data_IF_858503747790
#
_entry.id   IF_858503747790
#
_cell.length_a   1.000
_cell.length_b   1.000
_cell.length_c   1.000
_cell.angle_alpha   90.00
_cell.angle_beta   90.00
_cell.angle_gamma   90.00
#
_symmetry.space_group_name_H-M   'P 1'
#
loop_
_entity.id
_entity.type
_entity.pdbx_description
1 polymer ?
#
# COMPACT_ATOMS: atom_id res chain seq x y z
N UNK A 1 -1.39 -26.74 13.41
CA UNK A 1 0.20 -26.40 13.26
C UNK A 1 0.27 -26.88 12.09
N UNK A 2 1.32 -26.06 10.81
CA UNK A 2 1.47 -26.74 9.69
C UNK A 2 3.42 -26.92 10.27
N UNK A 3 3.44 -27.79 8.96
CA UNK A 3 5.03 -28.41 8.86
C UNK A 3 5.22 -28.09 7.59
N UNK A 4 6.84 -27.74 7.35
CA UNK A 4 7.20 -27.31 6.01
C UNK A 4 8.82 -28.01 5.84
N UNK A 5 9.57 -27.64 4.80
CA UNK A 5 10.78 -28.85 4.95
C UNK A 5 11.77 -28.09 6.15
N UNK A 6 11.75 -27.15 6.62
CA UNK A 6 12.68 -26.74 7.83
C UNK A 6 11.90 -26.20 8.77
N UNK A 7 10.51 -25.54 8.38
CA UNK A 7 10.09 -25.07 9.65
C UNK A 7 9.01 -25.72 10.57
N UNK A 8 8.80 -25.67 11.94
CA UNK A 8 7.46 -25.98 12.33
C UNK A 8 6.60 -24.52 12.88
N UNK A 9 5.38 -24.40 12.37
CA UNK A 9 4.42 -23.24 12.39
C UNK A 9 3.41 -23.49 13.60
N UNK A 10 3.56 -23.11 14.98
CA UNK A 10 2.70 -23.31 15.82
C UNK A 10 2.14 -22.13 16.32
N UNK A 11 0.75 -22.17 16.58
CA UNK A 11 0.00 -21.54 16.72
C UNK A 11 0.92 -20.62 18.23
N UNK A 12 0.56 -19.21 18.13
CA UNK A 12 1.38 -18.42 18.75
C UNK A 12 0.97 -18.41 20.09
N UNK A 13 1.93 -18.53 21.31
CA UNK A 13 1.63 -19.17 23.06
C UNK A 13 2.24 -17.77 23.20
N UNK A 14 2.07 -16.68 24.08
CA UNK A 14 2.21 -15.60 24.60
C UNK A 14 3.18 -15.69 25.71
N UNK A 15 2.98 -17.29 26.54
CA UNK A 15 3.60 -17.23 27.55
C UNK A 15 4.91 -18.03 26.94
N UNK A 16 5.03 -19.00 26.13
CA UNK A 16 5.88 -19.39 25.43
C UNK A 16 6.90 -18.92 24.53
N UNK A 17 6.47 -18.07 23.57
CA UNK A 17 7.11 -17.29 22.72
C UNK A 17 7.52 -15.95 22.25
N UNK A 18 6.91 -15.17 23.54
CA UNK A 18 7.08 -13.23 23.95
C UNK A 18 8.29 -13.21 24.28
N UNK A 19 9.09 -13.72 24.92
CA UNK A 19 10.71 -13.84 25.19
C UNK A 19 11.24 -13.66 24.42
N UNK A 20 11.49 -14.78 23.48
CA UNK A 20 12.12 -14.38 21.99
C UNK A 20 12.12 -13.85 21.20
N UNK A 21 10.16 -13.32 20.90
CA UNK A 21 10.13 -12.59 20.88
C UNK A 21 10.66 -11.10 20.81
N UNK A 22 10.42 -10.99 21.63
CA UNK A 22 11.12 -9.76 22.07
C UNK A 22 12.34 -8.93 21.81
N UNK A 23 13.45 -10.36 21.85
CA UNK A 23 14.97 -10.56 21.76
C UNK A 23 14.96 -9.76 20.23
N UNK A 24 14.05 -9.97 19.05
CA UNK A 24 13.81 -9.52 17.88
C UNK A 24 13.42 -8.33 18.07
N UNK A 25 11.93 -8.43 18.61
CA UNK A 25 11.65 -6.85 18.58
C UNK A 25 12.80 -5.32 18.96
N UNK A 26 13.16 -5.92 20.04
CA UNK A 26 14.08 -4.60 20.87
C UNK A 26 15.39 -4.62 20.01
N UNK A 27 15.50 -5.36 19.27
CA UNK A 27 16.84 -5.22 17.84
C UNK A 27 16.94 -4.08 16.96
N UNK A 28 17.91 -3.07 17.57
CA UNK A 28 17.82 -1.59 16.95
C UNK A 28 17.87 -2.15 15.64
N UNK A 29 18.63 -3.22 14.67
CA UNK A 29 19.41 -3.52 13.15
C UNK A 29 17.96 -4.45 12.74
N UNK A 30 17.07 -4.95 13.91
CA UNK A 30 15.89 -5.65 13.05
C UNK A 30 15.04 -4.71 13.11
N UNK A 31 14.62 -3.34 13.86
CA UNK A 31 13.71 -2.18 13.90
C UNK A 31 13.98 -1.76 12.44
N UNK A 32 15.44 -1.57 12.14
CA UNK A 32 15.56 -0.29 11.01
C UNK A 32 15.41 -1.39 9.56
N UNK A 33 15.49 -2.47 9.59
CA UNK A 33 15.37 -3.26 8.39
C UNK A 33 13.68 -3.03 8.13
N UNK A 34 12.97 -3.31 9.32
CA UNK A 34 11.51 -3.26 9.36
C UNK A 34 10.54 -1.99 8.68
N UNK A 35 12.07 -0.55 9.30
CA UNK A 35 11.63 0.80 9.18
C UNK A 35 10.44 1.46 10.71
N UNK A 36 10.65 -0.10 11.76
CA UNK A 36 9.70 -0.18 12.76
C UNK A 36 11.21 0.68 13.92
N UNK A 37 10.32 1.39 15.03
CA UNK A 37 10.78 1.49 16.46
C UNK A 37 11.06 0.13 16.92
N UNK A 38 12.20 -0.09 17.59
CA UNK A 38 12.45 -1.05 18.79
C UNK A 38 11.50 -0.86 20.11
N UNK A 39 10.62 -2.18 20.22
CA UNK A 39 10.20 -2.09 21.65
C UNK A 39 11.35 -2.04 22.55
N UNK A 40 10.76 -1.38 24.07
CA UNK A 40 11.71 -1.25 25.15
C UNK A 40 11.61 -2.42 26.09
N UNK A 41 10.01 -3.09 26.53
CA UNK A 41 9.89 -4.08 26.92
C UNK A 41 9.00 -5.15 26.27
N UNK A 42 8.84 -5.88 27.39
CA UNK A 42 8.31 -7.13 27.11
C UNK A 42 6.92 -6.46 26.46
N UNK A 43 6.40 -6.16 27.63
CA UNK A 43 4.92 -5.63 27.49
C UNK A 43 4.63 -4.99 26.52
N UNK A 44 5.70 -4.28 25.72
CA UNK A 44 5.48 -3.13 24.19
C UNK A 44 5.47 -4.13 23.58
N UNK A 45 6.51 -5.41 23.41
CA UNK A 45 6.35 -5.98 22.44
C UNK A 45 4.91 -7.47 22.23
N UNK A 46 4.14 -7.35 23.57
CA UNK A 46 2.97 -8.09 23.64
C UNK A 46 2.18 -7.14 22.66
N UNK A 47 1.96 -5.78 23.24
CA UNK A 47 1.42 -4.75 23.15
C UNK A 47 0.92 -4.56 21.16
N UNK A 48 2.28 -4.93 20.66
CA UNK A 48 2.53 -4.68 19.38
C UNK A 48 1.55 -6.17 17.89
N UNK A 49 1.99 -7.14 19.11
CA UNK A 49 1.34 -8.30 18.97
C UNK A 49 -0.07 -8.51 18.90
N UNK A 50 -0.73 -8.08 19.75
CA UNK A 50 -2.16 -7.45 19.92
C UNK A 50 -2.54 -6.67 18.87
N UNK A 51 -2.28 -5.37 18.61
CA UNK A 51 -2.29 -4.84 18.31
C UNK A 51 -2.20 -5.04 16.31
N UNK A 52 -1.22 -5.36 15.82
CA UNK A 52 -1.20 -6.58 15.12
C UNK A 52 -2.16 -7.37 14.29
N UNK A 53 -1.96 -8.41 15.58
CA UNK A 53 -2.75 -9.74 15.33
C UNK A 53 -4.01 -10.63 15.98
N UNK A 54 -4.57 -9.32 17.14
CA UNK A 54 -5.60 -9.48 17.98
C UNK A 54 -6.87 -9.79 17.00
N UNK A 55 -7.68 -10.22 17.40
CA UNK A 55 -9.04 -10.67 16.84
C UNK A 55 -8.79 -11.36 15.28
N UNK A 56 -7.85 -11.83 14.82
CA UNK A 56 -7.76 -12.70 13.83
C UNK A 56 -8.19 -14.14 13.71
N UNK A 57 -8.85 -14.61 14.45
CA UNK A 57 -9.15 -16.02 14.49
C UNK A 57 -8.27 -16.78 14.87
N UNK A 58 -7.28 -16.33 15.75
CA UNK A 58 -6.23 -17.86 15.77
C UNK A 58 -5.17 -17.49 14.58
N UNK A 59 -5.11 -17.02 13.53
CA UNK A 59 -4.16 -16.94 12.51
C UNK A 59 -2.85 -16.11 13.02
N UNK A 60 -2.76 -16.60 13.68
CA UNK A 60 -1.00 -16.04 14.03
C UNK A 60 -0.46 -17.62 14.22
N UNK A 61 0.96 -17.34 13.32
CA UNK A 61 1.90 -18.37 13.79
C UNK A 61 3.47 -18.34 14.29
N UNK A 62 4.10 -18.95 15.44
CA UNK A 62 5.37 -19.01 15.49
C UNK A 62 6.25 -19.68 14.46
N UNK A 63 7.46 -19.21 13.79
CA UNK A 63 8.27 -19.89 13.32
C UNK A 63 9.26 -20.68 14.08
N UNK A 64 9.57 -21.93 14.07
CA UNK A 64 10.39 -22.56 14.66
C UNK A 64 11.72 -23.01 13.69
N UNK A 65 12.51 -23.12 13.67
CA UNK A 65 13.19 -23.78 12.20
C UNK A 65 14.31 -25.29 13.11
N UNK A 66 13.74 -26.11 12.56
CA UNK A 66 14.37 -27.58 12.91
C UNK A 66 16.02 -27.07 13.06
N UNK A 67 16.27 -27.92 13.70
CA UNK A 67 15.74 -28.95 15.46
C UNK A 67 15.57 -27.78 16.27
N UNK A 68 15.84 -26.59 16.53
CA UNK A 68 16.07 -25.85 17.15
C UNK A 68 14.18 -25.67 17.41
N UNK A 69 14.21 -25.35 18.73
CA UNK A 69 12.93 -25.13 19.18
C UNK A 69 12.42 -23.53 19.97
N UNK A 70 13.40 -22.35 19.85
CA UNK A 70 13.23 -21.51 20.12
C UNK A 70 12.62 -20.40 19.31
N UNK A 71 11.60 -19.12 18.88
CA UNK A 71 11.10 -19.01 18.09
C UNK A 71 11.89 -17.49 17.42
N UNK A 72 11.94 -18.34 16.00
CA UNK A 72 12.47 -17.62 15.07
C UNK A 72 11.90 -16.54 14.35
N UNK A 73 10.59 -16.51 14.50
CA UNK A 73 9.70 -15.14 14.10
C UNK A 73 7.86 -15.44 14.50
N UNK A 74 7.57 -14.70 13.57
CA UNK A 74 6.11 -14.73 13.40
C UNK A 74 5.47 -14.11 11.69
N UNK A 75 4.29 -14.88 11.54
CA UNK A 75 3.52 -15.06 10.53
C UNK A 75 2.00 -14.83 10.90
N UNK A 76 1.34 -13.99 10.62
CA UNK A 76 -0.15 -13.98 11.21
C UNK A 76 -0.57 -13.19 10.25
N UNK A 77 -2.20 -13.08 10.39
CA UNK A 77 -2.76 -12.14 9.09
C UNK A 77 -3.53 -10.87 10.32
N UNK A 78 -3.78 -9.79 10.02
CA UNK A 78 -4.44 -8.73 10.67
C UNK A 78 -5.96 -8.71 11.35
N UNK A 79 -6.26 -8.49 12.25
CA UNK A 79 -7.67 -8.10 13.22
C UNK A 79 -8.49 -7.80 11.87
N UNK A 80 -9.31 -9.19 12.22
CA UNK A 80 -10.31 -8.70 10.90
C UNK A 80 -11.28 -7.49 11.14
N UNK A 81 -11.01 -7.17 9.76
CA UNK A 81 -11.63 -5.65 9.02
C UNK A 81 -13.20 -5.79 8.78
N UNK A 82 -13.81 -7.25 8.62
CA UNK A 82 -14.98 -7.72 8.09
C UNK A 82 -14.57 -7.63 6.08
N UNK A 83 -13.52 -8.05 5.93
CA UNK A 83 -12.95 -8.33 4.56
C UNK A 83 -12.90 -9.84 4.55
N UNK A 84 -13.23 -10.34 3.08
CA UNK A 84 -12.68 -11.80 2.81
C UNK A 84 -11.35 -11.57 2.31
N UNK A 85 -10.81 -10.50 2.01
CA UNK A 85 -9.18 -10.41 1.43
C UNK A 85 -8.47 -10.04 2.67
N UNK A 86 -7.43 -10.97 3.22
CA UNK A 86 -7.13 -10.77 4.75
C UNK A 86 -5.66 -10.49 4.51
N UNK A 87 -5.52 -9.17 5.06
CA UNK A 87 -3.87 -8.48 5.36
C UNK A 87 -2.99 -9.30 5.82
N UNK A 88 -1.68 -9.88 5.09
CA UNK A 88 -0.71 -10.73 6.08
C UNK A 88 0.60 -9.67 6.67
N UNK A 89 0.88 -10.14 7.66
CA UNK A 89 2.14 -9.37 7.85
C UNK A 89 3.31 -10.91 8.56
N UNK A 90 4.52 -10.57 8.64
CA UNK A 90 5.47 -11.46 8.96
C UNK A 90 7.08 -10.64 9.51
N UNK A 91 7.58 -11.10 10.34
CA UNK A 91 8.72 -10.92 11.23
C UNK A 91 9.63 -12.32 11.46
N UNK A 92 11.16 -11.44 11.20
CA UNK A 92 12.15 -12.97 11.12
C UNK A 92 12.94 -12.24 11.59
N UNK A 93 13.52 -13.00 12.81
CA UNK A 93 15.13 -12.85 13.35
C UNK A 93 15.81 -12.75 12.78
N UNK A 94 17.25 -11.74 12.81
CA UNK A 94 18.07 -11.41 11.96
C UNK A 94 18.92 -11.96 11.55
N UNK A 95 19.12 -13.60 12.49
CA UNK A 95 20.52 -14.22 12.08
C UNK A 95 19.38 -15.00 10.86
N UNK A 96 18.30 -15.30 10.66
CA UNK A 96 17.54 -16.20 9.82
C UNK A 96 17.29 -15.22 8.60
N UNK A 97 17.52 -14.42 8.52
CA UNK A 97 18.03 -13.69 7.32
C UNK A 97 18.42 -14.16 5.74
N UNK A 98 17.79 -14.15 4.95
CA UNK A 98 18.19 -14.62 3.50
C UNK A 98 18.45 -15.92 3.19
N UNK A 99 17.83 -17.17 4.32
CA UNK A 99 18.09 -18.21 4.37
C UNK A 99 16.67 -18.77 3.33
N UNK A 100 15.73 -17.92 2.97
CA UNK A 100 14.70 -17.82 2.60
C UNK A 100 13.41 -18.94 3.58
N UNK A 101 13.71 -18.74 4.64
CA UNK A 101 13.04 -19.59 5.99
C UNK A 101 11.37 -18.81 5.86
N UNK A 102 11.26 -17.44 5.51
CA UNK A 102 10.42 -16.86 5.88
C UNK A 102 9.71 -16.95 4.45
N UNK A 103 10.11 -16.95 3.29
CA UNK A 103 9.20 -17.31 1.95
C UNK A 103 8.89 -19.00 2.13
N UNK A 104 9.49 -19.62 2.52
CA UNK A 104 8.74 -20.96 2.97
C UNK A 104 7.59 -21.11 4.26
N UNK A 105 7.77 -20.30 5.00
CA UNK A 105 6.69 -19.83 5.74
C UNK A 105 5.66 -19.51 5.39
N UNK A 106 5.62 -18.43 4.83
CA UNK A 106 4.74 -17.44 4.07
C UNK A 106 3.89 -18.32 2.44
N UNK A 107 4.58 -18.95 1.99
CA UNK A 107 3.84 -20.16 0.94
C UNK A 107 2.72 -20.81 1.78
N UNK A 108 3.48 -21.67 2.78
CA UNK A 108 2.53 -22.64 3.97
C UNK A 108 1.11 -22.12 4.09
N UNK A 109 1.68 -20.79 4.55
CA UNK A 109 0.44 -20.38 5.61
C UNK A 109 -0.52 -19.45 4.37
N UNK A 110 -0.39 -18.93 3.66
CA UNK A 110 -1.27 -18.46 2.26
C UNK A 110 -1.78 -19.48 1.88
N UNK A 111 -1.05 -20.77 1.31
CA UNK A 111 -1.80 -21.99 0.86
C UNK A 111 -2.87 -22.49 1.79
N UNK A 112 -2.92 -22.61 2.83
CA UNK A 112 -3.45 -22.70 4.01
C UNK A 112 -4.96 -21.64 4.17
N UNK A 113 -4.68 -20.28 4.67
CA UNK A 113 -5.60 -19.48 4.39
C UNK A 113 -6.29 -19.22 3.02
N UNK A 114 -6.11 -19.48 1.92
CA UNK A 114 -7.15 -19.53 0.44
C UNK A 114 -7.36 -20.71 0.24
N UNK A 115 -7.38 -22.22 1.13
CA UNK A 115 -8.35 -23.27 1.47
C UNK A 115 -9.26 -22.98 2.67
N UNK A 116 -9.51 -21.77 3.26
CA UNK A 116 -10.59 -21.35 4.11
C UNK A 116 -11.76 -20.72 3.18
N UNK A 117 -13.10 -21.70 3.28
CA UNK A 117 -14.00 -20.99 2.34
C UNK A 117 -14.20 -18.93 2.83
N UNK A 118 -14.04 -18.62 3.77
CA UNK A 118 -13.77 -17.12 4.47
C UNK A 118 -13.21 -16.76 3.69
N UNK A 119 -11.97 -16.80 3.04
CA UNK A 119 -10.85 -16.03 2.40
C UNK A 119 -11.01 -16.13 1.33
N UNK A 120 -11.11 -15.25 0.06
CA UNK A 120 -11.58 -15.05 -1.11
C UNK A 120 -10.20 -14.79 -1.79
N UNK A 121 -8.82 -14.18 -0.27
CA UNK A 121 -7.47 -13.41 -1.23
C UNK A 121 -6.87 -12.97 -0.03
N UNK A 122 -5.70 -13.13 -0.25
CA UNK A 122 -4.76 -12.36 0.64
C UNK A 122 -3.76 -11.68 0.11
N UNK A 123 -3.14 -10.46 0.95
CA UNK A 123 -2.77 -9.48 0.42
C UNK A 123 -1.36 -9.01 1.61
N UNK A 124 -0.46 -8.23 0.76
CA UNK A 124 0.64 -8.09 1.93
C UNK A 124 1.16 -6.55 1.80
N UNK A 125 0.44 -5.70 2.53
CA UNK A 125 1.12 -3.98 2.13
C UNK A 125 2.54 -3.59 2.56
N UNK A 126 4.10 -3.51 1.83
CA UNK A 126 5.06 -3.81 1.70
C UNK A 126 5.37 -2.42 1.22
N UNK A 127 6.01 -1.83 2.05
CA UNK A 127 7.06 -0.11 1.80
C UNK A 127 7.87 -0.39 0.63
N UNK A 128 7.68 0.06 -0.44
CA UNK A 128 8.34 0.08 -1.86
C UNK A 128 9.59 -0.09 -1.40
N UNK A 129 10.46 0.25 -0.44
CA UNK A 129 12.07 0.23 -0.51
C UNK A 129 11.97 -0.99 0.56
N UNK A 130 11.29 -1.54 0.46
CA UNK A 130 11.42 -2.93 1.30
C UNK A 130 11.53 -4.40 0.68
N UNK A 131 12.67 -4.06 -0.51
CA UNK A 131 12.95 -5.01 -1.24
C UNK A 131 13.09 -6.50 -0.75
N UNK A 132 13.66 -7.07 0.50
CA UNK A 132 13.22 -7.73 1.12
C UNK A 132 11.66 -9.06 1.42
N UNK A 133 11.32 -8.00 2.34
CA UNK A 133 10.06 -8.36 2.38
C UNK A 133 9.01 -8.59 1.05
N UNK A 134 8.94 -7.50 -0.02
CA UNK A 134 8.85 -8.06 -1.69
C UNK A 134 9.24 -9.34 -2.06
N UNK A 135 10.45 -9.34 -1.75
CA UNK A 135 11.27 -10.66 -2.42
C UNK A 135 10.27 -11.86 -1.65
N UNK A 136 10.08 -11.76 -0.04
CA UNK A 136 9.43 -12.72 0.12
C UNK A 136 7.67 -12.96 -0.01
N UNK A 137 7.03 -12.27 -0.10
CA UNK A 137 6.27 -12.30 -1.09
C UNK A 137 5.60 -12.73 -2.08
N UNK A 138 6.63 -12.34 -3.14
CA UNK A 138 7.02 -12.97 -4.46
C UNK A 138 7.11 -14.60 -4.49
N UNK A 139 8.34 -14.93 -3.32
CA UNK A 139 8.75 -16.38 -3.52
C UNK A 139 7.36 -17.29 -2.52
N UNK A 140 6.86 -16.03 -1.91
CA UNK A 140 5.47 -17.00 -1.10
C UNK A 140 4.22 -17.08 -2.99
N UNK A 141 4.13 -16.89 -3.59
CA UNK A 141 3.35 -16.70 -4.86
C UNK A 141 2.97 -15.61 -4.49
N UNK A 142 2.66 -14.06 -4.03
CA UNK A 142 1.87 -13.12 -4.05
C UNK A 142 2.36 -12.46 -5.20
N UNK A 143 1.51 -11.58 -6.16
CA UNK A 143 1.67 -11.31 -7.15
C UNK A 143 1.59 -9.54 -6.95
N UNK A 144 2.37 -8.22 -7.69
CA UNK A 144 1.71 -7.07 -7.64
C UNK A 144 0.79 -6.84 -8.18
N UNK A 145 -0.45 -6.50 -7.45
CA UNK A 145 -2.11 -6.39 -7.44
C UNK A 145 -2.61 -4.79 -7.51
N UNK A 146 -1.50 -3.82 -7.19
CA UNK A 146 -1.92 -2.78 -6.66
C UNK A 146 -0.57 -1.41 -6.13
N UNK A 147 -1.16 -0.29 -5.62
CA UNK A 147 0.25 0.79 -5.03
C UNK A 147 -0.64 1.77 -3.94
N UNK A 148 -0.27 2.18 -3.54
CA UNK A 148 -1.19 3.27 -1.92
C UNK A 148 -0.05 4.11 -1.49
N UNK A 149 -0.51 5.08 -1.07
CA UNK A 149 0.24 5.82 -0.17
C UNK A 149 -0.01 5.38 1.22
N UNK A 150 1.13 5.77 2.02
CA UNK A 150 0.52 5.76 3.26
C UNK A 150 1.59 6.43 3.79
N UNK A 151 1.09 7.03 5.24
CA UNK A 151 2.01 7.45 5.78
C UNK A 151 2.75 6.81 7.06
N UNK A 152 3.96 6.45 7.12
CA UNK A 152 4.72 5.59 7.87
C UNK A 152 5.79 5.76 8.69
N UNK A 153 5.67 6.33 10.11
CA UNK A 153 6.97 6.47 10.61
C UNK A 153 7.21 8.31 10.52
N UNK A 154 6.72 9.42 10.16
CA UNK A 154 7.16 10.55 10.18
C UNK A 154 7.37 10.91 8.42
N UNK A 155 7.12 9.92 7.56
CA UNK A 155 7.60 9.86 6.33
C UNK A 155 6.41 9.92 5.29
N UNK A 156 5.90 9.90 3.86
CA UNK A 156 4.91 9.21 3.39
C UNK A 156 5.95 8.45 2.52
N UNK A 157 5.31 6.91 2.65
CA UNK A 157 5.80 6.09 1.98
C UNK A 157 4.59 5.76 1.03
N UNK A 158 5.37 5.22 -0.35
CA UNK A 158 4.59 4.35 -1.04
C UNK A 158 4.61 2.94 -0.33
N UNK A 159 3.06 2.12 -0.68
CA UNK A 159 3.12 0.20 -0.45
C UNK A 159 2.72 0.08 -1.70
N UNK A 160 3.77 -0.91 -1.96
CA UNK A 160 3.28 -1.59 -3.18
C UNK A 160 2.06 -2.85 -2.24
N UNK A 161 1.21 -3.50 -3.04
CA UNK A 161 0.20 -4.50 -2.37
C UNK A 161 0.39 -5.58 -3.20
N UNK A 162 0.75 -6.62 -2.54
CA UNK A 162 1.79 -8.13 -2.76
C UNK A 162 0.23 -9.00 -2.58
N UNK A 163 -0.50 -9.36 -3.91
CA UNK A 163 -1.97 -10.19 -3.12
C UNK A 163 -1.96 -11.35 -3.72
N UNK A 164 -2.78 -12.72 -3.76
CA UNK A 164 -3.15 -13.65 -3.91
C UNK A 164 -4.77 -14.15 -4.34
N UNK A 165 -5.56 -14.08 -4.81
CA UNK A 165 -6.71 -14.54 -4.58
C UNK A 165 -6.66 -16.30 -4.53
N UNK A 166 -8.19 -16.67 -3.92
CA UNK A 166 -8.23 -17.87 -3.80
C UNK A 166 -8.78 -18.48 -5.25
N UNK A 167 -9.25 -18.09 -6.06
CA UNK A 167 -9.75 -17.73 -7.43
C UNK A 167 -8.97 -16.94 -8.30
N UNK A 168 -8.02 -17.33 -8.90
CA UNK A 168 -6.75 -16.48 -9.72
C UNK A 168 -7.84 -16.14 -11.57
N UNK A 169 -8.47 -14.73 -11.63
CA UNK A 169 -9.18 -14.63 -12.71
C UNK A 169 -8.59 -13.20 -13.41
N UNK A 170 -8.47 -13.48 -14.76
CA UNK A 170 -7.83 -11.60 -15.21
C UNK A 170 -9.17 -10.69 -14.77
N UNK A 171 -8.80 -9.46 -14.52
CA UNK A 171 -9.94 -8.74 -14.50
C UNK A 171 -10.47 -8.50 -16.20
N UNK A 172 -11.70 -8.12 -15.97
CA UNK A 172 -12.44 -8.11 -17.62
C UNK A 172 -12.34 -6.34 -17.50
N UNK A 173 -11.85 -5.62 -16.85
CA UNK A 173 -11.74 -4.18 -16.53
C UNK A 173 -10.42 -3.87 -16.54
N UNK A 174 -9.50 -3.15 -17.46
CA UNK A 174 -8.31 -3.04 -17.22
C UNK A 174 -8.05 -1.26 -16.45
N UNK A 175 -8.91 -0.44 -16.99
CA UNK A 175 -8.64 1.16 -16.68
C UNK A 175 -10.04 1.75 -17.23
N UNK A 176 -9.68 2.73 -16.83
CA UNK A 176 -10.66 3.91 -16.81
C UNK A 176 -10.00 5.04 -17.57
N UNK A 177 -10.02 6.07 -18.17
CA UNK A 177 -9.89 7.28 -18.80
C UNK A 177 -11.10 8.36 -18.58
N UNK A 178 -11.48 8.77 -17.66
CA UNK A 178 -12.07 9.81 -17.91
C UNK A 178 -11.88 11.39 -18.81
N UNK A 179 -13.03 12.23 -19.37
CA UNK A 179 -12.41 12.96 -20.42
C UNK A 179 -12.94 14.44 -19.87
N UNK A 180 -11.68 15.63 -19.91
CA UNK A 180 -11.70 16.46 -19.31
C UNK A 180 -11.74 17.39 -20.78
N UNK A 181 -12.81 18.38 -21.01
CA UNK A 181 -13.14 19.43 -22.16
C UNK A 181 -13.09 20.46 -21.75
N UNK A 182 -12.06 21.04 -22.22
CA UNK A 182 -11.30 22.32 -22.01
C UNK A 182 -11.16 23.08 -23.32
N UNK A 183 -11.10 24.52 -22.93
CA UNK A 183 -10.61 25.48 -24.41
C UNK A 183 -9.19 25.72 -24.03
N UNK A 184 -8.56 25.56 -23.68
CA UNK A 184 -7.28 25.83 -24.22
C UNK A 184 -6.21 24.24 -23.36
N UNK A 185 -6.09 23.12 -23.81
CA UNK A 185 -5.87 22.21 -24.31
C UNK A 185 -4.17 22.20 -23.69
N UNK A 186 -3.36 22.88 -24.32
CA UNK A 186 -1.99 22.81 -23.80
C UNK A 186 -1.47 23.62 -22.33
N UNK A 187 -2.07 24.65 -22.40
CA UNK A 187 -2.44 25.37 -20.95
C UNK A 187 -2.70 24.51 -19.71
N UNK A 188 -4.11 23.62 -19.73
CA UNK A 188 -4.36 22.41 -19.05
C UNK A 188 -3.20 21.23 -19.01
N UNK A 189 -3.08 21.06 -20.14
CA UNK A 189 -1.53 19.45 -19.92
C UNK A 189 -0.30 20.04 -19.09
N UNK A 190 -0.13 21.22 -19.71
CA UNK A 190 0.98 21.74 -19.11
C UNK A 190 0.90 21.68 -17.64
N UNK A 191 -0.31 22.50 -17.26
CA UNK A 191 -0.02 22.48 -15.63
C UNK A 191 -0.54 21.16 -14.98
N UNK A 192 -1.03 20.06 -15.49
CA UNK A 192 -1.19 18.76 -15.26
C UNK A 192 -0.02 18.29 -14.75
N UNK A 193 0.75 18.16 -15.57
CA UNK A 193 1.93 17.71 -15.73
C UNK A 193 2.81 18.41 -14.95
N UNK A 194 3.24 19.60 -14.70
CA UNK A 194 3.73 20.29 -13.62
C UNK A 194 3.13 20.19 -12.05
N UNK A 195 1.97 20.15 -12.08
CA UNK A 195 1.49 20.04 -11.07
C UNK A 195 1.27 19.11 -10.87
N UNK A 196 0.98 17.83 -11.22
CA UNK A 196 0.66 16.20 -10.60
C UNK A 196 1.82 15.32 -11.41
N UNK A 197 2.90 15.95 -12.15
CA UNK A 197 3.66 14.90 -12.91
C UNK A 197 2.80 13.66 -13.36
N UNK A 198 1.91 14.09 -14.48
CA UNK A 198 1.38 13.20 -15.13
C UNK A 198 2.15 13.39 -16.41
N UNK A 199 2.05 12.33 -17.13
CA UNK A 199 3.05 12.07 -18.35
C UNK A 199 2.17 12.17 -20.01
N UNK A 200 2.83 13.08 -20.77
CA UNK A 200 1.98 12.48 -22.23
C UNK A 200 1.87 11.47 -23.24
N UNK A 201 1.02 10.19 -23.29
CA UNK A 201 1.66 9.49 -23.70
C UNK A 201 0.94 9.17 -24.95
N UNK A 202 -0.04 10.62 -25.56
CA UNK A 202 -0.50 10.65 -27.18
C UNK A 202 -0.87 11.84 -27.33
N UNK A 203 -0.45 12.53 -28.26
CA UNK A 203 -0.94 14.18 -28.37
C UNK A 203 -1.39 14.29 -29.85
N UNK A 204 -2.62 14.79 -30.51
CA UNK A 204 -3.52 15.64 -31.69
C UNK A 204 -3.64 16.61 -31.27
N UNK A 205 -3.65 17.49 -32.20
CA UNK A 205 -3.96 19.10 -32.41
C UNK A 205 -4.79 19.43 -31.28
N UNK A 206 -5.72 18.52 -31.06
CA UNK A 206 -7.18 19.49 -30.07
C UNK A 206 -7.62 17.78 -28.75
N UNK A 207 -6.15 17.36 -28.73
CA UNK A 207 -6.61 15.98 -28.12
C UNK A 207 -4.79 15.71 -27.42
N UNK A 208 -5.05 15.78 -26.28
CA UNK A 208 -3.84 15.05 -25.37
C UNK A 208 -4.51 13.77 -24.74
N UNK A 209 -3.76 12.32 -24.57
CA UNK A 209 -3.82 11.72 -23.46
C UNK A 209 -2.86 11.57 -22.54
N UNK A 210 -2.80 11.91 -21.20
CA UNK A 210 -2.05 11.73 -20.24
C UNK A 210 -2.17 10.46 -19.16
N UNK A 211 -1.20 10.05 -18.86
CA UNK A 211 -0.91 8.78 -17.99
C UNK A 211 -0.28 9.20 -16.45
N UNK A 212 -0.45 8.46 -15.68
CA UNK A 212 0.11 8.25 -14.68
C UNK A 212 1.64 8.28 -14.25
N UNK A 213 2.43 7.51 -15.32
CA UNK A 213 3.42 7.35 -15.24
C UNK A 213 4.24 6.93 -16.70
N UNK A 214 5.61 6.91 -17.09
CA UNK A 214 5.70 7.04 -18.73
C UNK A 214 5.93 5.32 -19.20
N UNK A 215 4.81 4.45 -18.31
CA UNK A 215 4.82 2.84 -18.95
C UNK A 215 3.20 2.24 -19.58
N UNK A 216 3.12 2.02 -20.19
CA UNK A 216 1.73 1.25 -21.24
C UNK A 216 0.83 0.63 -20.08
N UNK A 217 -0.88 0.82 -20.30
CA UNK A 217 -1.48 -0.26 -19.69
C UNK A 217 -1.63 0.33 -18.49
N UNK A 218 -1.83 1.13 -17.95
CA UNK A 218 -2.05 2.27 -16.41
C UNK A 218 -3.54 3.09 -17.50
N UNK A 219 -4.28 3.45 -16.37
CA UNK A 219 -5.29 4.11 -15.95
C UNK A 219 -4.24 5.90 -16.43
N UNK A 220 -5.77 6.84 -16.80
CA UNK A 220 -4.60 8.23 -17.38
C UNK A 220 -6.24 9.02 -17.67
N UNK A 221 -5.98 9.94 -18.14
CA UNK A 221 -6.91 10.76 -18.77
C UNK A 221 -7.18 11.52 -19.96
N UNK A 222 -8.13 11.78 -20.96
CA UNK A 222 -7.84 12.28 -21.98
C UNK A 222 -8.40 14.04 -21.75
N UNK A 223 -7.50 14.77 -22.31
CA UNK A 223 -7.63 15.97 -22.32
C UNK A 223 -8.05 16.37 -23.49
N UNK A 224 -9.43 17.23 -23.98
CA UNK A 224 -9.84 17.30 -25.40
C UNK A 224 -10.47 18.55 -25.58
N UNK A 225 -10.09 19.72 -26.51
CA UNK A 225 -10.92 20.56 -27.07
C UNK A 225 -12.53 20.61 -27.01
N UNK A 226 -12.79 21.73 -25.92
CA UNK A 226 -14.55 22.00 -26.01
C UNK A 226 -14.69 21.94 -27.86
N UNK A 227 -15.75 21.44 -28.28
CA UNK A 227 -16.41 21.82 -29.52
C UNK A 227 -17.99 22.78 -29.07
N UNK A 228 -18.27 22.99 -27.91
CA UNK A 228 -19.39 23.34 -27.44
C UNK A 228 -19.51 23.30 -25.88
N UNK A 229 -20.97 23.47 -25.64
CA UNK A 229 -21.30 23.63 -23.84
C UNK A 229 -20.38 22.35 -23.14
N UNK A 230 -19.53 23.07 -22.14
CA UNK A 230 -18.76 22.32 -20.91
C UNK A 230 -19.57 22.19 -19.94
N UNK A 231 -19.59 20.34 -19.73
CA UNK A 231 -20.47 19.64 -18.68
C UNK A 231 -19.08 19.46 -18.13
N UNK A 232 -19.08 19.93 -16.28
CA UNK A 232 -17.80 20.03 -15.78
C UNK A 232 -17.85 18.72 -15.17
N UNK A 233 -16.74 18.11 -14.70
CA UNK A 233 -16.74 17.01 -14.02
C UNK A 233 -15.94 17.18 -12.83
N UNK A 234 -15.88 16.23 -11.90
CA UNK A 234 -15.04 16.20 -11.08
C UNK A 234 -13.93 14.72 -10.78
N UNK A 235 -12.90 15.36 -10.66
CA UNK A 235 -12.09 14.03 -10.71
C UNK A 235 -11.29 14.04 -9.59
N UNK A 236 -10.93 12.96 -8.75
CA UNK A 236 -10.08 12.83 -7.42
C UNK A 236 -8.84 12.13 -8.23
N UNK A 237 -7.96 12.82 -7.58
CA UNK A 237 -6.58 12.43 -8.01
C UNK A 237 -5.55 11.86 -6.71
N UNK A 238 -5.47 10.53 -6.35
CA UNK A 238 -4.55 9.75 -5.67
C UNK A 238 -3.41 10.15 -5.51
N UNK A 239 -2.69 10.89 -4.54
CA UNK A 239 -1.38 11.24 -4.66
C UNK A 239 -0.68 10.70 -3.70
N UNK A 240 0.70 10.34 -3.87
CA UNK A 240 1.84 9.35 -3.48
C UNK A 240 2.93 10.32 -2.63
N UNK A 241 2.34 11.75 -2.30
CA UNK A 241 3.71 12.98 -1.83
C UNK A 241 2.54 13.48 -0.80
N UNK A 242 3.25 14.69 -0.32
CA UNK A 242 2.63 15.72 0.56
C UNK A 242 1.82 16.49 -0.31
N UNK A 243 0.36 16.58 0.78
CA UNK A 243 -0.86 17.53 0.01
C UNK A 243 -0.38 19.01 -0.54
N UNK A 244 0.23 19.15 0.89
CA UNK A 244 0.04 21.12 0.90
C UNK A 244 1.51 21.41 -0.16
N UNK A 245 2.13 20.86 -0.53
CA UNK A 245 3.26 21.51 -1.45
C UNK A 245 2.47 21.78 -3.08
N UNK A 246 1.60 20.08 -2.96
CA UNK A 246 1.41 20.68 -4.49
C UNK A 246 -0.20 22.22 -4.16
N UNK A 247 -0.82 22.75 -3.13
CA UNK A 247 -1.43 23.23 -3.22
C UNK A 247 -0.59 24.70 -3.20
N UNK A 248 0.67 24.73 -2.71
CA UNK A 248 1.43 25.98 -2.43
C UNK A 248 1.78 26.18 -4.24
N UNK A 249 2.05 24.69 -5.22
CA UNK A 249 2.78 24.93 -6.14
C UNK A 249 0.97 25.53 -7.21
N UNK A 250 0.11 24.65 -6.68
CA UNK A 250 -1.22 25.43 -7.47
C UNK A 250 -1.68 26.78 -7.84
N UNK A 251 -1.52 27.29 -6.11
CA UNK A 251 -1.93 28.35 -5.96
C UNK A 251 -0.28 29.66 -6.18
N UNK A 252 1.00 29.13 -6.51
CA UNK A 252 1.95 30.00 -7.37
C UNK A 252 1.36 30.11 -8.84
N UNK A 253 0.79 28.90 -9.61
CA UNK A 253 0.33 29.15 -10.84
C UNK A 253 -0.98 29.64 -10.69
N UNK A 254 -1.33 30.23 -9.98
CA UNK A 254 -2.35 31.76 -10.08
C UNK A 254 -4.04 30.37 -10.38
N UNK A 255 -3.85 29.43 -9.53
CA UNK A 255 -5.19 28.71 -9.61
C UNK A 255 -5.79 28.83 -8.08
N UNK A 256 -6.61 29.99 -7.78
CA UNK A 256 -7.26 30.82 -6.91
C UNK A 256 -7.97 30.35 -6.28
N UNK A 257 -9.08 29.75 -7.23
CA UNK A 257 -10.28 29.14 -6.69
C UNK A 257 -10.24 27.57 -6.34
N UNK A 258 -9.55 27.72 -5.23
CA UNK A 258 -9.46 26.39 -4.45
C UNK A 258 -10.15 26.28 -3.10
N UNK A 259 -10.28 25.15 -2.73
CA UNK A 259 -10.22 24.85 -0.98
C UNK A 259 -9.09 24.36 -0.74
N UNK A 260 -9.01 25.17 0.65
CA UNK A 260 -7.59 25.12 1.61
C UNK A 260 -7.30 23.44 1.91
N UNK A 261 -6.38 22.86 2.14
CA UNK A 261 -6.12 21.70 2.49
C UNK A 261 -6.43 21.56 4.02
N UNK A 262 -7.74 20.47 3.76
CA UNK A 262 -8.08 19.85 5.19
C UNK A 262 -8.24 18.58 5.31
N UNK A 263 -8.02 18.17 6.52
CA UNK A 263 -8.12 16.51 6.63
C UNK A 263 -9.99 16.12 6.58
N UNK A 264 -9.55 14.68 6.13
CA UNK A 264 -11.08 14.06 5.77
C UNK A 264 -11.82 13.23 6.87
N UNK A 265 -12.21 12.77 7.65
CA UNK A 265 -12.64 11.34 8.51
C UNK A 265 -12.73 10.65 7.97
N UNK A 266 -12.21 9.88 6.92
CA UNK A 266 -11.32 8.45 6.51
C UNK A 266 -9.84 8.97 6.17
N UNK A 267 -9.24 10.15 7.05
CA UNK A 267 -7.50 10.10 7.55
C UNK A 267 -7.17 10.45 5.86
N UNK A 268 -7.85 11.01 4.95
CA UNK A 268 -6.90 11.87 3.78
C UNK A 268 -6.91 13.01 3.97
N UNK A 269 -5.61 13.87 3.81
CA UNK A 269 -5.68 15.62 3.42
C UNK A 269 -6.12 15.30 1.95
N UNK A 270 -6.89 16.67 1.38
CA UNK A 270 -7.21 17.16 0.73
C UNK A 270 -7.72 18.53 0.36
N UNK A 271 -7.24 18.81 -1.02
CA UNK A 271 -7.52 20.15 -1.61
C UNK A 271 -8.28 20.00 -2.91
N UNK A 272 -9.53 21.08 -3.81
CA UNK A 272 -9.98 20.81 -4.45
C UNK A 272 -9.74 22.46 -5.56
N UNK A 273 -9.05 22.09 -6.61
CA UNK A 273 -8.62 23.02 -8.03
C UNK A 273 -9.94 23.34 -8.80
N UNK A 274 -10.65 24.42 -8.79
CA UNK A 274 -11.46 24.48 -9.93
C UNK A 274 -10.44 24.86 -11.55
N UNK A 275 -10.57 24.70 -12.32
CA UNK A 275 -10.51 24.88 -13.80
C UNK A 275 -11.37 26.00 -14.48
N UNK A 276 -11.04 26.76 -15.11
CA UNK A 276 -11.78 27.96 -15.75
C UNK A 276 -13.10 27.18 -16.23
N UNK A 277 -13.27 25.97 -16.84
CA UNK A 277 -14.39 25.30 -17.87
C UNK A 277 -15.22 24.93 -16.28
N UNK A 278 -14.62 25.06 -14.80
CA UNK A 278 -15.78 24.71 -13.90
C UNK A 278 -15.22 23.22 -13.64
N UNK A 279 -14.43 22.45 -14.04
CA UNK A 279 -13.92 21.08 -13.79
C UNK A 279 -13.64 21.01 -12.55
N UNK A 280 -13.84 20.47 -11.43
CA UNK A 280 -13.01 20.40 -9.98
C UNK A 280 -12.16 18.73 -10.06
N UNK A 281 -10.94 19.66 -9.84
CA UNK A 281 -9.66 18.85 -9.38
C UNK A 281 -9.52 18.46 -7.94
N UNK A 282 -10.05 17.26 -7.45
CA UNK A 282 -9.46 16.95 -5.93
C UNK A 282 -8.18 15.68 -5.94
N UNK A 283 -7.52 16.57 -4.97
CA UNK A 283 -6.11 16.01 -4.74
C UNK A 283 -6.24 15.49 -3.61
N UNK A 284 -6.30 13.77 -3.59
CA UNK A 284 -6.46 13.22 -1.82
C UNK A 284 -4.95 12.19 -2.03
N UNK A 285 -4.24 12.73 -0.59
CA UNK A 285 -3.12 12.17 -0.56
C UNK A 285 -3.14 11.73 1.07
N UNK A 286 -1.82 11.16 1.82
CA UNK A 286 -2.12 11.05 3.45
C UNK A 286 -2.49 12.23 3.97
N UNK A 287 -2.63 12.36 5.51
CA UNK A 287 -2.36 13.14 6.18
C UNK A 287 -1.03 13.02 6.69
N UNK A 288 -0.91 14.27 7.17
CA UNK A 288 0.72 15.02 7.85
C UNK A 288 1.17 13.75 8.79
N UNK A 289 2.07 13.46 8.98
CA UNK A 289 2.39 12.80 9.56
C UNK A 289 2.82 13.38 10.91
N UNK A 290 1.70 12.66 12.12
CA UNK A 290 2.03 13.73 13.91
C UNK A 290 3.79 13.91 14.03
#
# INVERSE_FOLDING_TARGET
MLKTVRLDLVALDPDRDLGALHAMFSDPEWARGGYMTPTASVDESRERLVQEFGDNGGWTWVLRVRPDVDAAGVIGVFSDQGSSIRGISWYLTREHWGAGLMSEAARAVIDHLLQQPSITGIEAWIDSRNVRSIAVARHAGLDLVGRLPRTHYGEIAQSVVMGRAADTRDPVTLGISPVLHVNDVAGTVRLLCDLLGLHIRFQFDDFVQLGLTEWNGQSGLEVRRATGDISPATITFEVGVLVDPLYDAAHAAGLVDSTPPQDTPWYRRTFTLALPEGHRLTISGPVRPT
#
